data_IF_935307238438
#
_entry.id   IF_935307238438
#
_cell.length_a   1.000
_cell.length_b   1.000
_cell.length_c   1.000
_cell.angle_alpha   90.00
_cell.angle_beta   90.00
_cell.angle_gamma   90.00
#
_symmetry.space_group_name_H-M   'P 1'
#
loop_
_entity.id
_entity.type
_entity.pdbx_description
1 polymer ?
#
# COMPACT_ATOMS: atom_id res chain seq x y z
N UNK A 1 -7.49 7.10 9.88
CA UNK A 1 -7.34 5.88 9.89
C UNK A 1 -9.14 5.51 9.56
N UNK A 2 -9.11 4.08 8.66
CA UNK A 2 -10.50 4.07 8.05
C UNK A 2 -10.64 3.11 8.33
N UNK A 3 -11.92 1.89 8.85
CA UNK A 3 -12.06 0.79 9.24
C UNK A 3 -12.85 -0.29 8.48
N UNK A 4 -12.67 -1.33 8.25
CA UNK A 4 -13.63 -2.16 7.85
C UNK A 4 -15.10 -2.28 8.52
N UNK A 5 -16.09 -2.59 7.74
CA UNK A 5 -17.88 -2.86 8.28
C UNK A 5 -17.22 -3.98 9.78
N UNK A 6 -17.19 -5.09 9.44
CA UNK A 6 -16.72 -5.91 10.25
C UNK A 6 -15.39 -5.87 11.14
N UNK A 7 -15.01 -5.16 10.71
CA UNK A 7 -13.88 -4.49 12.26
C UNK A 7 -12.64 -5.13 11.76
N UNK A 8 -12.48 -5.92 11.31
CA UNK A 8 -11.10 -6.85 10.73
C UNK A 8 -9.69 -6.16 10.57
N UNK A 9 -10.26 -5.04 9.95
CA UNK A 9 -9.23 -4.36 9.23
C UNK A 9 -9.09 -2.50 9.03
N UNK A 10 -8.05 -2.34 9.41
CA UNK A 10 -8.19 -0.60 9.07
C UNK A 10 -7.26 0.13 8.05
N UNK A 11 -6.96 0.59 7.39
CA UNK A 11 -6.59 1.61 6.66
C UNK A 11 -6.07 2.80 7.20
N UNK A 12 -5.05 3.15 6.92
CA UNK A 12 -4.12 3.70 7.25
C UNK A 12 -2.87 4.50 6.14
N UNK A 13 -3.08 5.72 6.34
CA UNK A 13 -2.05 6.33 5.24
C UNK A 13 -0.39 5.78 6.00
N UNK A 14 0.02 5.52 4.43
CA UNK A 14 1.44 5.25 5.04
C UNK A 14 1.94 6.41 5.28
N UNK A 15 3.45 6.09 6.42
CA UNK A 15 4.28 7.05 6.57
C UNK A 15 5.80 6.66 6.29
N UNK A 16 6.69 7.55 6.53
CA UNK A 16 7.65 6.83 6.43
C UNK A 16 8.01 5.50 7.34
N UNK A 17 7.91 5.70 8.76
CA UNK A 17 8.13 4.90 9.61
C UNK A 17 7.75 3.63 9.32
N UNK A 18 7.19 3.40 8.29
CA UNK A 18 6.59 2.07 8.06
C UNK A 18 7.24 1.43 6.77
N UNK A 19 7.92 1.94 6.38
CA UNK A 19 9.03 1.41 5.02
C UNK A 19 9.53 0.11 5.69
N UNK A 20 10.21 0.21 6.73
CA UNK A 20 10.50 -1.69 7.10
C UNK A 20 9.60 -2.60 6.91
N UNK A 21 8.31 -2.67 7.95
CA UNK A 21 7.75 -3.37 7.54
C UNK A 21 7.31 -3.23 6.09
N UNK A 22 7.01 -2.11 5.48
CA UNK A 22 6.52 -2.43 3.79
C UNK A 22 7.19 -3.76 3.00
N UNK A 23 8.73 -3.10 3.49
CA UNK A 23 9.96 -3.95 2.91
C UNK A 23 9.52 -5.41 3.22
N UNK A 24 9.33 -5.90 4.23
CA UNK A 24 9.44 -7.04 5.06
C UNK A 24 7.98 -7.82 4.72
N UNK A 25 7.12 -7.15 4.33
CA UNK A 25 5.68 -7.61 3.63
C UNK A 25 6.01 -8.12 2.54
N UNK A 26 6.58 -6.90 1.39
CA UNK A 26 7.32 -7.46 0.40
C UNK A 26 8.19 -8.14 -0.15
N UNK A 27 9.30 -8.64 0.90
CA UNK A 27 10.08 -9.86 0.27
C UNK A 27 9.52 -10.87 0.79
N UNK A 28 8.88 -10.76 1.84
CA UNK A 28 7.94 -12.29 2.05
C UNK A 28 7.14 -12.83 1.46
N UNK A 29 6.79 -12.07 0.59
CA UNK A 29 5.61 -12.46 -0.38
C UNK A 29 6.57 -11.73 -1.78
N UNK A 30 7.80 -11.67 -2.25
CA UNK A 30 7.89 -11.59 -3.72
C UNK A 30 7.94 -12.28 -4.93
N UNK A 31 7.99 -13.79 -4.31
CA UNK A 31 8.22 -14.91 -5.32
C UNK A 31 6.15 -14.79 -5.69
N UNK A 32 5.34 -14.58 -4.62
CA UNK A 32 3.99 -14.48 -5.17
C UNK A 32 3.36 -13.06 -5.82
N UNK A 33 3.92 -12.28 -5.38
CA UNK A 33 3.67 -11.16 -6.39
C UNK A 33 3.93 -10.55 -7.63
N UNK A 34 5.47 -11.50 -7.82
CA UNK A 34 6.37 -11.10 -9.11
C UNK A 34 5.37 -11.16 -10.02
N UNK A 35 4.17 -12.24 -10.07
CA UNK A 35 4.16 -12.74 -11.63
C UNK A 35 2.50 -11.64 -11.84
N UNK A 36 2.09 -10.44 -10.95
CA UNK A 36 0.90 -9.64 -10.99
C UNK A 36 1.90 -7.76 -10.69
N UNK A 37 3.19 -7.97 -10.79
CA UNK A 37 3.17 -6.43 -9.98
C UNK A 37 4.93 -5.65 -11.86
N UNK A 38 5.13 -4.94 -11.56
CA UNK A 38 5.60 -4.60 -12.67
C UNK A 38 7.40 -4.88 -12.24
N UNK A 39 8.03 -5.51 -13.23
CA UNK A 39 9.62 -5.85 -12.76
C UNK A 39 9.92 -4.25 -12.04
N UNK A 40 10.62 -4.11 -10.85
CA UNK A 40 11.31 -3.27 -10.32
C UNK A 40 12.65 -3.61 -9.89
N UNK A 41 13.67 -3.15 -10.51
CA UNK A 41 14.95 -3.01 -9.78
C UNK A 41 15.33 -2.88 -7.90
N UNK A 42 16.31 -3.25 -8.11
CA UNK A 42 16.98 -3.70 -6.98
C UNK A 42 16.57 -2.67 -5.25
N UNK A 43 17.19 -1.96 -5.96
CA UNK A 43 17.07 -0.13 -4.79
C UNK A 43 15.56 -0.11 -4.66
N UNK A 44 14.63 -0.63 -5.66
CA UNK A 44 12.87 -0.73 -4.84
C UNK A 44 12.60 -1.59 -3.27
N UNK A 45 13.46 -2.59 -3.54
CA UNK A 45 13.67 -3.91 -2.21
C UNK A 45 14.47 -3.38 -1.00
N UNK A 46 14.85 -1.96 -1.02
CA UNK A 46 15.16 -1.62 0.30
C UNK A 46 14.94 -0.66 1.34
N UNK A 47 15.01 0.13 2.30
CA UNK A 47 14.15 0.77 3.31
C UNK A 47 13.66 2.06 2.34
N UNK A 48 15.10 2.37 1.94
CA UNK A 48 15.01 4.01 1.57
C UNK A 48 14.48 3.67 -0.22
N UNK A 49 13.98 2.68 -0.71
CA UNK A 49 12.82 2.55 -1.96
C UNK A 49 11.65 2.11 -1.26
N UNK A 50 11.55 1.73 0.10
CA UNK A 50 10.29 2.25 0.27
C UNK A 50 9.82 3.49 0.79
N UNK A 51 10.67 3.93 1.03
CA UNK A 51 10.41 5.12 1.83
C UNK A 51 10.22 6.43 0.74
N UNK A 52 11.33 5.97 -0.47
CA UNK A 52 11.04 6.71 -1.76
C UNK A 52 9.72 6.42 -2.36
N UNK A 53 9.05 5.68 -2.21
CA UNK A 53 7.59 5.30 -2.78
C UNK A 53 6.78 6.20 -2.00
N UNK A 54 6.66 5.56 -0.66
CA UNK A 54 5.85 6.53 0.26
C UNK A 54 5.57 7.92 0.44
N UNK A 55 6.92 8.33 0.23
CA UNK A 55 7.16 9.73 0.07
C UNK A 55 6.58 10.63 -1.05
N UNK A 56 7.07 9.56 -2.24
CA UNK A 56 6.16 9.96 -3.66
C UNK A 56 4.49 9.98 -3.49
N UNK A 57 3.82 9.54 -2.73
CA UNK A 57 2.50 9.81 -1.96
C UNK A 57 2.27 10.86 -1.17
N UNK A 58 3.14 11.63 -0.16
CA UNK A 58 2.86 12.26 0.32
C UNK A 58 3.02 13.82 -0.14
N UNK A 59 3.57 13.57 -1.40
CA UNK A 59 3.91 15.14 -1.88
C UNK A 59 2.66 16.14 -1.41
N UNK A 60 3.24 17.69 -1.73
CA UNK A 60 2.18 19.17 -1.78
C UNK A 60 0.61 18.62 -1.83
N UNK A 61 0.26 18.81 -0.48
CA UNK A 61 -1.34 19.12 -0.70
C UNK A 61 -2.22 19.68 -1.75
N UNK A 62 -1.38 20.48 -2.91
CA UNK A 62 -2.28 20.80 -3.74
C UNK A 62 -1.74 20.10 -5.27
N UNK A 63 -0.70 18.91 -5.31
CA UNK A 63 -0.28 18.41 -6.05
C UNK A 63 -0.65 17.04 -5.42
N UNK A 64 -1.15 16.12 -4.91
CA UNK A 64 -1.38 14.60 -4.84
C UNK A 64 -2.10 14.10 -5.40
N UNK A 65 -1.09 13.53 -5.95
CA UNK A 65 -0.79 12.34 -7.53
C UNK A 65 -1.30 11.21 -7.42
N UNK A 66 -0.83 10.86 -5.97
CA UNK A 66 -0.78 9.79 -5.46
C UNK A 66 -1.12 9.53 -3.80
N UNK A 67 -1.95 8.24 -3.40
CA UNK A 67 -1.76 8.19 -2.17
C UNK A 67 -1.79 6.38 -1.86
N UNK A 68 -0.86 6.65 -0.86
CA UNK A 68 -0.39 4.90 -0.30
C UNK A 68 -1.10 4.56 1.10
N UNK A 69 -1.98 3.59 1.55
CA UNK A 69 -2.60 3.16 2.16
C UNK A 69 -1.66 1.88 2.74
N UNK A 70 -1.30 1.35 4.27
CA UNK A 70 -1.18 0.15 4.63
C UNK A 70 -2.94 -0.73 5.19
N UNK A 71 -3.18 -2.02 4.82
CA UNK A 71 -4.17 -2.72 5.27
C UNK A 71 -3.17 -3.25 6.43
N UNK A 72 -3.90 -2.92 7.90
CA UNK A 72 -3.26 -3.73 8.99
C UNK A 72 -4.63 -4.57 9.49
N UNK A 73 -4.27 -5.67 10.25
CA UNK A 73 -5.24 -6.45 10.79
C UNK A 73 -5.41 -5.66 12.15
N UNK A 74 -7.02 -5.62 12.67
CA UNK A 74 -6.86 -5.28 13.70
C UNK A 74 -6.70 -5.55 14.86
N UNK A 75 -6.29 -6.98 15.48
CA UNK A 75 -6.16 -7.24 16.47
C UNK A 75 -4.88 -7.29 16.95
N UNK A 76 -3.90 -7.12 15.79
CA UNK A 76 -2.48 -7.52 15.44
C UNK A 76 -1.36 -6.01 15.17
N UNK A 77 -2.00 -5.22 14.94
CA UNK A 77 -1.79 -3.81 14.15
C UNK A 77 -0.54 -4.37 13.26
N UNK A 78 -0.68 -5.77 12.55
CA UNK A 78 0.09 -6.07 11.67
C UNK A 78 -0.10 -5.34 10.04
N UNK A 79 1.09 -4.92 9.72
CA UNK A 79 1.08 -4.41 7.86
C UNK A 79 0.73 -5.33 7.02
N UNK A 80 -0.83 -5.97 6.54
CA UNK A 80 -0.98 -7.15 6.06
C UNK A 80 -0.96 -6.99 4.51
N UNK A 81 -0.89 -5.52 3.78
CA UNK A 81 -0.87 -5.41 2.24
C UNK A 81 -1.01 -3.31 2.20
N UNK A 82 -0.92 -3.23 1.19
CA UNK A 82 -1.43 -1.95 0.73
C UNK A 82 -2.59 -1.40 -0.72
N UNK A 83 -2.49 -0.61 -0.45
CA UNK A 83 -3.69 0.28 -1.03
C UNK A 83 -3.05 1.49 -1.62
N UNK A 84 -3.03 1.73 -2.74
CA UNK A 84 -2.30 2.91 -3.67
C UNK A 84 -3.11 3.16 -4.93
N UNK A 85 -3.75 4.44 -4.11
CA UNK A 85 -4.77 5.89 -5.55
C UNK A 85 -3.27 6.28 -6.20
N UNK A 86 -3.39 6.22 -7.33
CA UNK A 86 -2.10 6.66 -8.31
C UNK A 86 -3.22 7.36 -9.27
N UNK A 87 -2.42 8.22 -9.94
CA UNK A 87 -2.96 9.24 -11.14
C UNK A 87 -4.40 9.95 -10.85
N UNK A 88 -4.26 11.05 -9.70
CA UNK A 88 -5.21 11.28 -9.16
C UNK A 88 -5.62 12.33 -10.34
N UNK A 89 -6.53 12.71 -10.22
CA UNK A 89 -7.30 13.95 -11.26
C UNK A 89 -8.48 14.49 -10.35
N UNK A 90 -8.32 15.77 -9.86
CA UNK A 90 -8.90 16.60 -9.74
C UNK A 90 -10.13 17.82 -10.36
N UNK A 91 -9.66 17.45 -11.60
CA UNK A 91 -10.39 17.90 -12.64
C UNK A 91 -11.84 17.49 -13.04
N UNK A 92 -12.78 17.87 -13.99
CA UNK A 92 -14.19 17.39 -14.16
C UNK A 92 -14.69 15.95 -13.86
N UNK A 93 -13.32 14.72 -14.47
CA UNK A 93 -13.37 13.83 -14.42
C UNK A 93 -13.21 12.93 -12.96
N UNK A 94 -12.90 13.76 -12.14
CA UNK A 94 -12.10 12.95 -11.09
C UNK A 94 -12.17 11.83 -10.60
N UNK A 95 -10.94 11.36 -11.31
CA UNK A 95 -10.34 9.87 -11.05
C UNK A 95 -9.10 9.32 -10.63
N UNK A 96 -8.68 7.69 -10.61
CA UNK A 96 -7.66 7.79 -10.12
C UNK A 96 -7.26 6.29 -10.24
N UNK A 97 -6.45 5.56 -10.65
CA UNK A 97 -6.06 4.51 -10.33
C UNK A 97 -5.93 3.61 -9.56
N UNK A 98 -6.64 2.30 -9.30
CA UNK A 98 -6.35 2.01 -7.63
C UNK A 98 -5.75 0.94 -8.12
N UNK A 99 -4.41 0.59 -7.26
CA UNK A 99 -3.34 -0.54 -6.97
C UNK A 99 -4.09 -1.19 -5.69
N UNK A 100 -3.46 -2.60 -5.92
CA UNK A 100 -3.66 -3.00 -4.40
C UNK A 100 -2.98 -4.38 -4.13
N UNK A 101 -2.35 -4.77 -3.43
CA UNK A 101 -1.94 -6.11 -3.14
C UNK A 101 -2.37 -6.79 -1.54
N UNK A 102 -2.47 -7.97 -0.94
CA UNK A 102 -2.29 -8.72 0.07
C UNK A 102 -1.32 -9.62 0.48
N UNK A 103 -0.88 -9.90 1.52
CA UNK A 103 0.18 -11.10 1.66
C UNK A 103 -0.44 -12.47 1.64
N UNK A 104 0.49 -13.12 0.98
CA UNK A 104 -0.27 -14.47 1.07
C UNK A 104 -1.20 -15.43 1.73
N UNK A 105 0.09 -14.87 2.95
CA UNK A 105 -0.98 -15.27 4.73
C UNK A 105 -2.30 -14.89 4.97
N UNK A 106 -2.88 -13.83 3.98
CA UNK A 106 -4.22 -13.23 4.38
C UNK A 106 -5.20 -13.07 3.21
N UNK A 107 -4.73 -13.80 2.30
CA UNK A 107 -6.24 -14.39 1.10
C UNK A 107 -6.97 -14.91 1.68
N UNK A 108 -7.99 -15.02 0.70
CA UNK A 108 -9.36 -15.52 1.26
C UNK A 108 -9.94 -15.26 2.41
N UNK A 109 -9.65 -14.05 3.37
CA UNK A 109 -10.61 -13.52 4.23
C UNK A 109 -11.39 -12.30 4.18
N UNK A 110 -11.39 -11.60 2.75
CA UNK A 110 -12.53 -10.65 2.34
C UNK A 110 -12.03 -9.43 2.59
N UNK A 111 -9.98 -9.36 3.03
CA UNK A 111 -9.56 -8.08 3.45
C UNK A 111 -9.50 -7.10 2.03
N UNK A 112 -9.81 -7.37 0.73
CA UNK A 112 -9.78 -6.60 -0.31
C UNK A 112 -10.96 -6.38 -1.14
N UNK A 113 -11.98 -6.67 -0.91
CA UNK A 113 -13.65 -6.96 -1.42
C UNK A 113 -14.04 -5.47 -0.63
#
# INVERSE_FOLDING_TARGET
MIRSKDGRIFLQLLQVEHARELLDLRLRNHHYLQPFEPIRDASFFTVEGQEADIQSGIGDKDRISSQLFGIFIEETNELAGRIALTGIARGPFQNANLGYFIGREHQGKGYTT
#
